data_IF_344678841630
#
_entry.id   IF_344678841630
#
_cell.length_a   1.000
_cell.length_b   1.000
_cell.length_c   1.000
_cell.angle_alpha   90.00
_cell.angle_beta   90.00
_cell.angle_gamma   90.00
#
_symmetry.space_group_name_H-M   'P 1'
#
loop_
_entity.id
_entity.type
_entity.pdbx_description
1 polymer ?
#
# COMPACT_ATOMS: atom_id res chain seq x y z
N UNK A 1 68.48 -42.00 16.84
CA UNK A 1 68.39 -40.39 15.70
C UNK A 1 67.26 -41.10 14.84
N UNK A 2 66.13 -40.28 15.14
CA UNK A 2 64.73 -40.77 14.60
C UNK A 2 64.65 -39.64 13.99
N UNK A 3 64.35 -39.67 12.11
CA UNK A 3 64.08 -38.49 11.86
C UNK A 3 62.47 -38.91 11.07
N UNK A 4 61.37 -37.54 12.00
CA UNK A 4 60.74 -37.66 11.88
C UNK A 4 60.48 -36.33 10.45
N UNK A 5 59.33 -37.18 9.15
CA UNK A 5 59.11 -36.96 8.28
C UNK A 5 57.49 -35.92 8.30
N UNK A 6 57.91 -34.74 8.33
CA UNK A 6 55.97 -33.92 8.27
C UNK A 6 55.76 -34.16 6.71
N UNK A 7 54.73 -34.76 6.66
CA UNK A 7 53.78 -34.68 4.82
C UNK A 7 53.13 -33.31 5.42
N UNK A 8 53.20 -32.39 4.87
CA UNK A 8 52.79 -31.22 4.66
C UNK A 8 51.56 -31.38 3.50
N UNK A 9 50.05 -31.48 3.98
CA UNK A 9 48.80 -32.49 3.16
C UNK A 9 48.62 -30.45 2.87
N UNK A 10 48.58 -30.19 1.30
CA UNK A 10 47.98 -29.05 1.22
C UNK A 10 46.18 -29.57 0.69
N UNK A 11 45.31 -28.41 1.41
CA UNK A 11 43.97 -28.62 1.66
C UNK A 11 43.82 -27.54 0.59
N UNK A 12 43.52 -27.27 -0.98
CA UNK A 12 42.67 -26.45 -1.75
C UNK A 12 41.31 -26.87 -1.49
N UNK A 13 41.03 -25.36 -0.35
CA UNK A 13 39.48 -24.86 -0.22
C UNK A 13 38.98 -24.49 -1.88
N UNK A 14 38.29 -25.09 -2.42
CA UNK A 14 36.92 -25.09 -3.34
C UNK A 14 36.27 -23.81 -2.88
N UNK A 15 36.45 -22.27 -3.22
CA UNK A 15 35.06 -21.69 -2.99
C UNK A 15 34.51 -21.48 -3.98
N UNK A 16 33.38 -21.90 -3.94
CA UNK A 16 32.15 -21.91 -4.91
C UNK A 16 31.30 -20.72 -4.34
N UNK A 17 31.86 -19.96 -5.19
CA UNK A 17 31.10 -18.95 -5.84
C UNK A 17 29.39 -18.91 -5.58
N UNK A 18 28.92 -19.18 -4.66
CA UNK A 18 26.99 -18.98 -5.03
C UNK A 18 26.96 -17.98 -5.55
N UNK A 19 26.14 -17.86 -7.21
CA UNK A 19 25.85 -16.76 -8.03
C UNK A 19 24.27 -16.89 -6.89
N UNK A 20 23.86 -15.69 -5.76
CA UNK A 20 22.86 -15.44 -6.01
C UNK A 20 22.05 -14.97 -7.03
N UNK A 21 21.08 -15.64 -7.56
CA UNK A 21 20.47 -15.13 -8.39
C UNK A 21 19.35 -14.06 -8.13
N UNK A 22 19.63 -12.55 -8.99
CA UNK A 22 18.79 -11.60 -8.67
C UNK A 22 17.39 -11.75 -7.92
N UNK A 23 17.28 -11.48 -7.69
CA UNK A 23 15.78 -11.41 -6.94
C UNK A 23 14.95 -10.59 -7.63
N UNK A 24 14.52 -10.81 -7.84
CA UNK A 24 13.23 -9.94 -9.48
C UNK A 24 12.56 -9.50 -7.88
N UNK A 25 13.00 -8.09 -7.64
CA UNK A 25 11.94 -7.41 -6.57
C UNK A 25 11.02 -7.03 -7.68
N UNK A 26 10.15 -7.77 -7.31
CA UNK A 26 8.85 -6.87 -7.78
C UNK A 26 7.82 -5.74 -7.01
N UNK A 27 8.75 -4.51 -7.74
CA UNK A 27 8.37 -3.16 -6.75
C UNK A 27 7.30 -2.80 -7.54
N UNK A 28 6.43 -2.78 -6.57
CA UNK A 28 5.09 -2.20 -7.10
C UNK A 28 4.82 -0.80 -7.51
N UNK A 29 4.64 -1.00 -9.24
CA UNK A 29 5.04 0.12 -9.77
C UNK A 29 4.83 1.34 -9.47
N UNK A 30 6.07 1.85 -9.42
CA UNK A 30 6.13 3.42 -8.76
C UNK A 30 5.10 4.17 -9.63
N UNK A 31 3.68 5.32 -9.18
CA UNK A 31 2.83 5.90 -9.94
C UNK A 31 1.85 5.17 -9.89
N UNK A 32 1.28 4.00 -9.24
CA UNK A 32 -0.22 3.67 -9.11
C UNK A 32 -1.06 4.69 -7.69
N UNK A 33 -2.34 4.45 -8.34
CA UNK A 33 -3.26 5.65 -7.38
C UNK A 33 -4.02 4.38 -6.46
N UNK A 34 -4.09 4.71 -5.56
CA UNK A 34 -5.29 4.28 -4.73
C UNK A 34 -6.48 4.58 -4.92
N UNK A 35 -7.11 3.87 -5.57
CA UNK A 35 -8.66 4.47 -4.98
C UNK A 35 -9.35 3.79 -4.13
N UNK A 36 -10.49 4.16 -3.57
CA UNK A 36 -11.06 3.88 -2.44
C UNK A 36 -12.42 4.26 -2.55
N UNK A 37 -13.36 3.21 -3.22
CA UNK A 37 -15.10 4.00 -3.00
C UNK A 37 -15.38 3.97 -1.94
N UNK A 38 -16.48 5.07 -2.45
CA UNK A 38 -17.46 5.61 -0.90
C UNK A 38 -17.82 4.34 -0.66
N UNK A 39 -18.29 4.33 1.29
CA UNK A 39 -18.57 3.11 1.70
C UNK A 39 -19.84 4.25 2.66
N UNK A 40 -20.39 3.48 3.17
CA UNK A 40 -21.53 4.12 4.31
C UNK A 40 -21.73 2.75 5.02
N UNK A 41 -22.31 3.46 6.52
CA UNK A 41 -22.61 3.10 7.94
C UNK A 41 -23.90 3.86 8.51
N UNK A 42 -24.30 2.85 9.02
CA UNK A 42 -25.50 3.41 9.94
C UNK A 42 -24.91 3.99 11.25
N UNK A 43 -25.39 5.60 11.50
CA UNK A 43 -25.13 5.47 12.67
C UNK A 43 -26.19 6.18 13.58
N UNK A 44 -26.85 5.67 14.63
CA UNK A 44 -28.13 5.96 15.15
C UNK A 44 -29.07 5.86 14.01
N UNK A 45 -29.95 6.95 13.89
CA UNK A 45 -31.16 7.02 13.37
C UNK A 45 -30.66 7.59 11.83
N UNK A 46 -29.13 7.82 11.00
CA UNK A 46 -28.85 7.90 10.12
C UNK A 46 -27.49 7.11 9.80
N UNK A 47 -26.88 8.04 9.15
CA UNK A 47 -25.92 7.07 8.53
C UNK A 47 -24.56 7.63 7.90
N UNK A 48 -23.76 7.64 8.23
CA UNK A 48 -21.89 7.94 7.98
C UNK A 48 -21.56 7.58 6.34
N UNK A 49 -21.08 7.84 6.10
CA UNK A 49 -20.64 8.00 4.56
C UNK A 49 -18.89 8.99 3.94
N UNK A 50 -18.05 7.65 3.95
CA UNK A 50 -16.76 8.24 3.88
C UNK A 50 -16.27 8.31 2.22
N UNK A 51 -16.05 9.03 2.26
CA UNK A 51 -15.61 9.52 0.78
C UNK A 51 -13.92 9.50 0.44
N UNK A 52 -13.48 8.89 -0.10
CA UNK A 52 -11.79 9.06 -0.07
C UNK A 52 -11.40 9.64 -1.99
N UNK A 53 -10.57 10.53 -2.34
CA UNK A 53 -10.10 10.93 -3.02
C UNK A 53 -9.10 10.42 -3.73
N UNK A 54 -8.18 9.97 -4.88
CA UNK A 54 -7.47 9.17 -5.34
C UNK A 54 -6.33 9.38 -4.29
N UNK A 55 -5.73 8.49 -4.17
CA UNK A 55 -4.39 8.38 -2.87
C UNK A 55 -2.98 8.28 -4.10
N UNK A 56 -2.22 9.03 -4.17
CA UNK A 56 -0.79 9.00 -4.42
C UNK A 56 0.42 8.26 -3.78
N UNK A 57 1.11 7.65 -4.25
CA UNK A 57 2.45 7.50 -3.19
C UNK A 57 3.76 8.00 -3.32
N UNK A 58 3.89 8.40 -2.62
CA UNK A 58 5.52 8.65 -2.07
C UNK A 58 5.94 8.19 -0.77
N UNK A 59 7.45 7.47 -1.17
CA UNK A 59 8.01 7.20 -0.07
C UNK A 59 7.33 5.97 0.78
N UNK A 60 6.54 4.92 0.39
CA UNK A 60 5.83 4.58 0.95
C UNK A 60 4.45 4.33 1.72
N UNK A 61 3.65 5.89 1.31
CA UNK A 61 2.83 6.70 1.98
C UNK A 61 1.65 6.92 0.92
N UNK A 62 0.44 6.22 0.87
CA UNK A 62 -0.53 6.85 -0.11
C UNK A 62 -1.31 8.11 0.51
N UNK A 63 -1.49 8.93 -0.15
CA UNK A 63 -1.55 10.22 0.79
C UNK A 63 -2.89 11.30 -0.18
N UNK A 64 -3.99 11.23 0.64
CA UNK A 64 -5.24 12.11 -0.68
C UNK A 64 -5.92 13.07 0.55
N UNK A 65 -7.14 13.36 -0.42
CA UNK A 65 -8.35 13.91 0.36
C UNK A 65 -9.51 13.12 0.68
N UNK A 66 -10.10 12.80 2.41
CA UNK A 66 -11.13 12.62 2.06
C UNK A 66 -12.06 13.37 2.84
N UNK A 67 -13.28 12.79 2.50
CA UNK A 67 -14.62 13.53 3.33
C UNK A 67 -15.65 12.54 3.85
N UNK A 68 -15.86 12.92 5.24
CA UNK A 68 -16.69 11.84 5.78
C UNK A 68 -18.44 13.33 5.74
N UNK A 69 -19.68 12.12 5.46
CA UNK A 69 -20.20 12.82 5.56
C UNK A 69 -21.32 12.57 6.63
N UNK A 70 -22.35 13.06 7.48
CA UNK A 70 -22.89 12.49 8.59
C UNK A 70 -24.03 13.29 8.30
N UNK A 71 -25.19 12.23 8.05
CA UNK A 71 -26.83 12.15 7.74
C UNK A 71 -27.66 11.91 8.72
N UNK A 72 -28.43 12.71 9.60
CA UNK A 72 -29.04 13.88 9.01
C UNK A 72 -27.60 14.89 9.93
N UNK A 73 -26.80 14.55 10.90
CA UNK A 73 -26.00 15.89 11.41
C UNK A 73 -25.36 16.21 10.95
N UNK A 74 -25.60 17.32 9.66
CA UNK A 74 -24.41 17.88 9.39
C UNK A 74 -23.07 18.56 9.63
N UNK A 75 -23.69 19.01 10.73
CA UNK A 75 -22.28 19.77 11.52
C UNK A 75 -21.13 19.20 11.98
N UNK A 76 -21.05 17.51 11.88
CA UNK A 76 -20.78 16.32 11.86
C UNK A 76 -19.85 16.14 10.78
N UNK A 77 -20.01 17.05 9.84
CA UNK A 77 -19.46 16.42 8.46
C UNK A 77 -18.03 16.84 8.27
N UNK A 78 -16.93 16.59 7.82
CA UNK A 78 -15.64 16.30 8.31
C UNK A 78 -14.97 16.35 7.12
N UNK A 79 -13.90 16.46 6.79
CA UNK A 79 -13.06 16.92 5.65
C UNK A 79 -11.29 16.73 6.36
N UNK A 80 -10.36 16.68 5.25
CA UNK A 80 -9.08 16.30 5.61
C UNK A 80 -8.39 15.61 4.50
N UNK A 81 -7.08 15.41 4.99
CA UNK A 81 -6.30 14.37 4.59
C UNK A 81 -5.70 13.28 5.04
N UNK A 82 -5.83 12.22 4.62
CA UNK A 82 -5.70 10.62 5.05
C UNK A 82 -4.45 10.68 4.45
N UNK A 83 -3.17 9.57 5.21
CA UNK A 83 -2.31 9.46 4.91
C UNK A 83 -2.02 7.49 5.62
N UNK A 84 -1.95 6.85 4.44
CA UNK A 84 -1.84 5.40 4.99
C UNK A 84 -0.47 4.99 4.66
N UNK A 85 0.33 4.21 5.60
CA UNK A 85 1.46 3.76 5.52
C UNK A 85 1.69 2.04 4.58
N UNK A 86 2.04 2.27 3.44
CA UNK A 86 2.16 0.75 3.19
C UNK A 86 3.32 0.55 2.51
N UNK A 87 4.16 -0.51 3.33
CA UNK A 87 5.56 -0.81 2.58
C UNK A 87 5.47 -1.63 1.29
N UNK A 88 6.57 -1.39 0.93
CA UNK A 88 6.96 -2.68 -0.43
C UNK A 88 6.71 -4.14 0.09
N UNK A 89 6.99 -4.28 0.89
CA UNK A 89 6.59 -5.76 1.57
C UNK A 89 5.06 -5.82 1.83
N UNK A 90 4.68 -4.97 2.24
CA UNK A 90 3.29 -5.26 2.30
C UNK A 90 2.22 -5.52 1.19
N UNK A 91 2.60 -4.80 -0.11
CA UNK A 91 2.04 -4.40 -1.12
C UNK A 91 2.47 -6.24 -1.75
N UNK A 92 3.88 -6.38 -1.77
CA UNK A 92 3.99 -7.91 -2.63
C UNK A 92 3.20 -8.86 -1.91
N UNK A 93 2.80 -9.19 -0.40
CA UNK A 93 2.16 -9.54 0.14
C UNK A 93 0.83 -9.80 -0.63
N UNK A 94 0.02 -8.55 -0.37
CA UNK A 94 -0.89 -8.21 -1.23
C UNK A 94 -1.04 -8.89 -2.57
N UNK A 95 -0.44 -8.36 -3.50
CA UNK A 95 -0.30 -9.18 -5.05
C UNK A 95 0.10 -10.54 -4.85
N UNK A 96 0.63 -10.93 -3.57
CA UNK A 96 0.12 -12.80 -3.37
C UNK A 96 -1.26 -12.98 -2.99
N UNK A 97 -2.42 -12.22 -3.01
CA UNK A 97 -3.87 -12.41 -2.15
C UNK A 97 -3.65 -12.84 -0.68
N UNK A 98 -2.42 -12.60 -0.19
CA UNK A 98 -2.28 -12.32 1.62
C UNK A 98 -3.12 -10.89 1.82
N UNK A 99 -3.39 -11.31 3.54
CA UNK A 99 -4.39 -10.48 3.89
C UNK A 99 -3.02 -9.21 4.78
N UNK A 100 -2.98 -8.18 4.28
CA UNK A 100 -2.52 -7.01 4.99
C UNK A 100 -2.88 -6.03 6.03
N UNK A 101 -2.29 -5.92 7.00
CA UNK A 101 -2.31 -4.85 8.27
C UNK A 101 -1.94 -3.78 7.77
N UNK A 102 -2.68 -2.65 7.53
CA UNK A 102 -2.41 -1.02 7.17
C UNK A 102 -2.69 -0.05 8.13
N UNK A 103 -1.83 0.70 8.65
CA UNK A 103 -1.47 2.03 10.05
C UNK A 103 -1.44 3.18 9.07
N UNK A 104 -2.47 4.14 9.33
CA UNK A 104 -2.51 5.56 8.59
C UNK A 104 -2.76 6.50 9.59
N UNK A 105 -3.10 7.92 9.25
CA UNK A 105 -3.70 8.88 10.15
C UNK A 105 -4.86 9.47 9.07
N UNK A 106 -5.57 10.58 9.55
CA UNK A 106 -6.50 11.43 9.49
C UNK A 106 -6.43 12.96 9.99
N UNK A 107 -5.97 13.68 9.24
CA UNK A 107 -5.39 14.95 10.04
C UNK A 107 -6.98 15.95 9.24
N UNK A 108 -8.07 16.72 10.47
CA UNK A 108 -9.10 17.29 10.09
C UNK A 108 -8.20 18.69 8.84
N UNK A 109 -8.97 19.18 8.22
CA UNK A 109 -8.95 20.89 7.95
C UNK A 109 -9.41 21.74 8.30
N UNK A 110 -8.75 22.24 8.60
CA UNK A 110 -9.33 23.52 9.88
C UNK A 110 -8.31 24.05 10.72
N UNK A 111 -8.96 25.55 11.63
CA UNK A 111 -8.10 25.68 12.93
C UNK A 111 -8.10 24.90 13.66
N UNK A 112 -6.74 24.35 14.20
CA UNK A 112 -6.90 23.00 15.26
C UNK A 112 -7.14 21.77 14.50
N UNK A 113 -6.93 21.59 13.33
CA UNK A 113 -6.57 20.18 12.75
C UNK A 113 -6.76 19.20 13.74
N UNK A 114 -7.37 17.84 13.74
CA UNK A 114 -6.83 17.20 14.90
C UNK A 114 -6.16 15.71 13.99
N UNK A 115 -5.01 15.33 14.04
CA UNK A 115 -4.59 14.21 13.59
C UNK A 115 -4.89 12.64 14.35
N UNK A 116 -5.45 11.55 13.71
CA UNK A 116 -6.64 10.47 14.42
C UNK A 116 -5.52 9.19 13.63
N UNK A 117 -5.31 8.50 14.21
CA UNK A 117 -4.79 7.03 14.15
C UNK A 117 -6.38 6.44 13.48
N UNK A 118 -5.93 5.77 11.91
CA UNK A 118 -6.33 5.22 11.38
C UNK A 118 -6.25 3.17 11.07
N UNK A 119 -6.68 2.29 11.52
CA UNK A 119 -6.23 1.35 11.28
C UNK A 119 -6.98 0.72 9.93
N UNK A 120 -6.48 -0.26 9.30
CA UNK A 120 -7.28 -0.80 7.88
C UNK A 120 -6.78 -2.88 7.80
N UNK A 121 -7.74 -3.24 7.26
CA UNK A 121 -7.40 -4.63 6.91
C UNK A 121 -7.66 -4.36 5.39
N UNK A 122 -6.83 -4.74 4.48
CA UNK A 122 -6.76 -5.13 3.00
C UNK A 122 -6.91 -6.72 2.74
N UNK A 123 -7.69 -6.99 2.59
CA UNK A 123 -8.08 -8.01 1.61
C UNK A 123 -7.87 -8.44 0.23
N UNK A 124 -7.16 -8.59 -0.55
CA UNK A 124 -7.05 -8.82 -1.86
C UNK A 124 -7.83 -9.91 -2.53
N UNK A 125 -8.76 -9.16 -3.79
CA UNK A 125 -9.06 -10.26 -4.72
C UNK A 125 -7.98 -10.80 -5.69
N UNK A 126 -7.20 -9.35 -6.30
CA UNK A 126 -6.18 -10.19 -7.07
C UNK A 126 -5.22 -8.73 -6.85
N UNK A 127 -4.08 -8.58 -7.87
CA UNK A 127 -2.85 -7.60 -7.98
C UNK A 127 -3.85 -6.38 -7.56
N UNK A 128 -4.78 -6.11 -8.57
CA UNK A 128 -5.36 -4.74 -8.47
C UNK A 128 -6.36 -4.66 -7.76
N UNK A 129 -7.46 -4.80 -7.24
CA UNK A 129 -8.37 -4.96 -6.19
C UNK A 129 -9.16 -5.58 -5.40
N UNK A 130 -9.39 -4.96 -3.62
CA UNK A 130 -9.83 -6.19 -3.20
C UNK A 130 -10.95 -5.49 -2.23
N UNK A 131 -10.80 -5.70 -1.27
CA UNK A 131 -11.67 -4.66 -0.32
C UNK A 131 -10.64 -4.15 0.92
N UNK A 132 -11.44 -2.97 1.47
CA UNK A 132 -10.66 -2.23 2.91
C UNK A 132 -11.46 -2.80 3.99
N UNK A 133 -11.82 -3.38 5.02
CA UNK A 133 -12.04 -3.41 6.39
C UNK A 133 -11.10 -2.18 7.40
N UNK A 134 -11.69 -0.29 7.45
CA UNK A 134 -11.11 0.39 7.88
C UNK A 134 -12.16 0.67 9.06
N UNK A 135 -10.80 1.49 10.14
CA UNK A 135 -11.81 1.60 11.46
C UNK A 135 -11.35 2.76 11.53
N UNK A 136 -12.32 3.56 11.87
CA UNK A 136 -11.87 5.46 11.45
C UNK A 136 -12.94 6.03 12.92
N UNK A 137 -11.39 6.70 13.65
CA UNK A 137 -12.81 7.21 14.88
C UNK A 137 -13.21 8.86 14.90
N UNK A 138 -14.36 9.35 14.36
CA UNK A 138 -14.96 10.52 15.04
C UNK A 138 -15.14 10.97 16.11
N UNK A 139 -14.85 11.88 16.60
CA UNK A 139 -15.07 12.08 18.18
C UNK A 139 -15.01 11.08 18.74
N UNK A 140 -16.13 11.06 19.63
CA UNK A 140 -15.66 9.65 20.11
C UNK A 140 -16.14 8.40 20.65
N UNK A 141 -16.31 8.07 18.90
CA UNK A 141 -17.49 7.36 18.20
C UNK A 141 -16.14 6.40 16.89
N UNK A 142 -16.42 5.11 17.33
CA UNK A 142 -15.41 4.11 16.47
C UNK A 142 -16.13 3.90 15.12
N UNK A 143 -15.98 4.24 14.22
CA UNK A 143 -16.83 3.64 12.72
C UNK A 143 -15.95 2.84 12.06
N UNK A 144 -16.31 2.07 11.31
CA UNK A 144 -16.16 0.37 10.82
C UNK A 144 -16.58 1.19 9.01
N UNK A 145 -15.76 1.40 8.15
CA UNK A 145 -15.94 1.29 7.26
C UNK A 145 -15.38 -0.06 5.83
N UNK A 146 -16.21 -0.67 4.71
CA UNK A 146 -16.62 -2.02 4.26
C UNK A 146 -16.24 -0.99 2.56
N UNK A 147 -14.95 -0.58 2.17
CA UNK A 147 -15.12 -0.09 0.48
C UNK A 147 -14.27 -1.24 0.23
N UNK A 148 -14.26 -1.28 -1.18
CA UNK A 148 -13.87 -2.01 -2.28
C UNK A 148 -12.44 -0.63 -2.22
N UNK A 149 -11.51 -0.93 -3.12
CA UNK A 149 -10.20 -0.88 -3.33
C UNK A 149 -9.82 -0.68 -4.67
N UNK A 150 -9.31 -0.42 -5.30
CA UNK A 150 -8.84 -0.72 -7.04
C UNK A 150 -7.31 0.46 -7.02
N UNK A 151 -6.48 -0.64 -7.67
CA UNK A 151 -5.20 0.95 -8.42
C UNK A 151 -5.63 1.53 -9.60
N UNK A 152 -5.43 2.44 -9.81
CA UNK A 152 -5.67 3.12 -10.52
C UNK A 152 -4.11 3.69 -11.66
N UNK A 153 -3.78 3.84 -12.80
CA UNK A 153 -2.84 4.49 -13.14
C UNK A 153 -2.38 3.45 -14.08
N UNK A 154 -1.23 4.02 -15.26
CA UNK A 154 -0.51 3.40 -16.16
C UNK A 154 0.66 2.88 -15.63
N UNK A 155 0.57 1.36 -15.37
CA UNK A 155 1.48 0.13 -15.82
C UNK A 155 1.49 0.10 -17.07
N UNK A 156 1.16 0.77 -18.27
CA UNK A 156 1.38 0.97 -19.53
C UNK A 156 2.56 1.86 -19.82
N UNK A 157 3.96 0.44 -19.92
CA UNK A 157 5.02 0.78 -20.40
C UNK A 157 4.89 1.41 -21.87
N UNK A 158 4.99 2.68 -22.29
CA UNK A 158 5.15 3.27 -23.84
C UNK A 158 5.62 2.28 -24.39
N UNK A 159 5.10 1.32 -24.60
CA UNK A 159 5.89 0.37 -25.92
C UNK A 159 6.30 1.17 -27.00
N UNK A 160 7.39 2.16 -27.09
CA UNK A 160 7.69 2.67 -28.33
C UNK A 160 8.33 1.90 -29.54
N UNK A 161 6.83 1.68 -30.08
CA UNK A 161 7.30 0.91 -31.53
C UNK A 161 7.86 1.70 -32.01
N UNK A 162 9.36 1.45 -32.30
CA UNK A 162 10.34 2.03 -33.48
C UNK A 162 9.66 1.32 -34.87
N UNK A 163 8.86 2.17 -35.12
CA UNK A 163 9.17 2.21 -36.79
C UNK A 163 10.44 2.15 -37.34
N UNK A 164 10.57 0.93 -37.85
CA UNK A 164 12.29 0.48 -38.50
C UNK A 164 11.51 0.78 -40.04
N UNK A 165 11.96 2.52 -40.06
CA UNK A 165 11.44 3.17 -41.49
C UNK A 165 13.01 2.00 -42.36
N UNK A 166 12.29 1.43 -42.88
CA UNK A 166 12.87 0.46 -43.93
C UNK A 166 13.14 1.18 -45.46
N UNK A 167 13.97 1.84 -45.29
CA UNK A 167 13.92 3.12 -47.00
C UNK A 167 14.33 2.15 -48.00
N UNK A 168 13.72 2.20 -49.29
CA UNK A 168 14.36 1.50 -50.54
C UNK A 168 15.51 1.89 -50.91
#
# INVERSE_FOLDING_TARGET
MKRITVLLALLAAGWSAAHAAPVATNSAPAGRMLMIDASSMPVGAGKATLIVGPLSRTNGIYAGDYRLKVFPWFLKNEKGRLAIVVSDASLAEASQGKVVAIAGTATTSGKGGKCRPITAIATPVNMDHGTLKLWFTAGSRKMIFTPAYHFAGNGTALVVAQATETKP
#
